data_IF_025991827506
#
_entry.id   IF_025991827506
#
_cell.length_a   1.000
_cell.length_b   1.000
_cell.length_c   1.000
_cell.angle_alpha   90.00
_cell.angle_beta   90.00
_cell.angle_gamma   90.00
#
_symmetry.space_group_name_H-M   'P 1'
#
loop_
_entity.id
_entity.type
_entity.pdbx_description
1 polymer ?
#
# COMPACT_ATOMS: atom_id res chain seq x y z
N UNK A 1 -25.45 -8.36 -19.15
CA UNK A 1 -25.25 -7.72 -18.42
C UNK A 1 -24.90 -6.31 -18.42
N UNK A 2 -23.49 -5.46 -17.91
CA UNK A 2 -23.27 -4.51 -17.75
C UNK A 2 -22.22 -4.18 -18.37
N UNK A 3 -21.12 -5.27 -18.18
CA UNK A 3 -19.89 -5.09 -19.38
C UNK A 3 -20.63 -5.09 -20.37
N UNK A 4 -21.43 -6.68 -21.40
CA UNK A 4 -21.88 -6.55 -22.19
C UNK A 4 -22.07 -5.20 -23.08
N UNK A 5 -22.96 -3.87 -22.61
CA UNK A 5 -23.46 -2.64 -22.87
C UNK A 5 -22.22 -2.05 -23.38
N UNK A 6 -20.93 -1.73 -22.08
CA UNK A 6 -19.55 -1.32 -22.27
C UNK A 6 -18.95 -2.00 -23.70
N UNK A 7 -18.92 -2.99 -23.74
CA UNK A 7 -18.34 -3.80 -25.01
C UNK A 7 -19.02 -3.49 -26.47
N UNK A 8 -20.43 -3.38 -26.15
CA UNK A 8 -21.20 -3.19 -27.68
C UNK A 8 -21.17 -1.50 -27.57
N UNK A 9 -20.48 -1.06 -27.18
CA UNK A 9 -20.55 0.79 -27.32
C UNK A 9 -21.97 1.75 -27.33
N UNK A 10 -23.09 0.92 -26.43
CA UNK A 10 -24.23 1.20 -26.31
C UNK A 10 -24.44 2.42 -25.52
N UNK A 11 -24.14 3.95 -26.19
CA UNK A 11 -24.46 4.99 -25.62
C UNK A 11 -26.07 5.11 -25.16
N UNK A 12 -26.73 4.71 -25.56
CA UNK A 12 -28.05 4.71 -24.98
C UNK A 12 -28.54 4.43 -23.39
N UNK A 13 -27.23 3.26 -22.66
CA UNK A 13 -27.40 2.98 -21.68
C UNK A 13 -26.25 3.66 -21.06
N UNK A 14 -26.18 4.65 -21.02
CA UNK A 14 -24.95 5.70 -20.27
C UNK A 14 -26.12 5.91 -18.72
N UNK A 15 -27.16 6.01 -18.98
CA UNK A 15 -27.78 7.15 -17.83
C UNK A 15 -27.91 5.99 -16.84
N UNK A 16 -28.43 4.37 -17.55
CA UNK A 16 -28.59 3.23 -16.63
C UNK A 16 -27.36 3.10 -15.92
N UNK A 17 -26.26 3.37 -17.11
CA UNK A 17 -24.74 2.55 -15.99
C UNK A 17 -24.36 3.52 -14.73
N UNK A 18 -24.55 5.18 -14.92
CA UNK A 18 -24.47 5.71 -14.23
C UNK A 18 -24.99 5.96 -12.79
N UNK A 19 -26.59 5.34 -13.11
CA UNK A 19 -27.51 5.05 -11.63
C UNK A 19 -26.86 3.86 -10.95
N UNK A 20 -26.69 2.85 -11.46
CA UNK A 20 -25.67 1.39 -10.85
C UNK A 20 -25.01 1.82 -10.70
N UNK A 21 -23.99 3.08 -11.02
CA UNK A 21 -22.48 3.16 -10.34
C UNK A 21 -23.00 4.22 -9.12
N UNK A 22 -23.95 4.95 -8.92
CA UNK A 22 -24.00 5.87 -7.91
C UNK A 22 -25.26 4.79 -6.90
N UNK A 23 -25.76 3.74 -7.14
CA UNK A 23 -27.07 3.51 -5.98
C UNK A 23 -26.48 1.78 -5.99
N UNK A 24 -25.84 1.14 -6.93
CA UNK A 24 -25.71 -0.22 -6.77
C UNK A 24 -24.90 -0.73 -5.78
N UNK A 25 -24.68 -2.01 -5.00
CA UNK A 25 -23.66 -2.40 -4.31
C UNK A 25 -22.46 -2.39 -5.02
N UNK A 26 -21.51 -2.42 -3.77
CA UNK A 26 -19.64 -1.99 -4.41
C UNK A 26 -19.22 -2.82 -5.31
N UNK A 27 -19.81 -4.33 -5.92
CA UNK A 27 -19.23 -5.09 -6.98
C UNK A 27 -19.72 -4.65 -8.36
N UNK A 28 -21.12 -4.14 -7.83
CA UNK A 28 -21.70 -4.03 -9.48
C UNK A 28 -21.10 -2.25 -10.04
N UNK A 29 -20.68 -1.51 -8.76
CA UNK A 29 -20.39 -0.07 -8.80
C UNK A 29 -18.77 -0.63 -9.90
N UNK A 30 -17.94 -1.39 -9.74
CA UNK A 30 -16.83 -2.09 -10.12
C UNK A 30 -17.01 -2.07 -11.63
N UNK A 31 -18.33 -3.12 -12.37
CA UNK A 31 -19.08 -3.06 -13.67
C UNK A 31 -19.40 -2.16 -14.17
N UNK A 32 -20.50 -1.27 -13.51
CA UNK A 32 -20.56 -0.09 -14.17
C UNK A 32 -19.25 0.81 -14.45
N UNK A 33 -18.65 1.22 -13.49
CA UNK A 33 -17.09 1.67 -14.26
C UNK A 33 -16.28 1.04 -15.33
N UNK A 34 -16.22 -0.01 -15.50
CA UNK A 34 -15.94 -0.60 -16.38
C UNK A 34 -16.66 -0.07 -17.55
N UNK A 35 -17.41 -0.46 -17.92
CA UNK A 35 -18.35 -0.54 -18.76
C UNK A 35 -19.07 1.23 -19.30
N UNK A 36 -18.78 2.21 -18.57
CA UNK A 36 -18.54 3.84 -18.57
C UNK A 36 -16.96 3.89 -19.47
N UNK A 37 -16.02 3.29 -18.47
CA UNK A 37 -15.07 3.26 -19.32
C UNK A 37 -14.64 3.41 -20.54
N UNK A 38 -15.00 2.07 -20.78
CA UNK A 38 -15.25 1.43 -22.50
C UNK A 38 -15.46 2.42 -23.29
N UNK A 39 -17.03 2.72 -22.88
CA UNK A 39 -17.93 3.98 -23.56
C UNK A 39 -16.78 5.07 -23.94
N UNK A 40 -16.59 5.84 -22.87
CA UNK A 40 -15.18 7.32 -23.20
C UNK A 40 -15.28 7.11 -21.69
N UNK A 41 -13.75 6.75 -21.49
CA UNK A 41 -12.86 6.68 -20.80
C UNK A 41 -12.45 8.43 -19.97
N UNK A 42 -12.37 8.92 -20.63
CA UNK A 42 -12.17 10.31 -20.72
C UNK A 42 -13.11 11.14 -19.95
N UNK A 43 -14.51 11.14 -20.53
CA UNK A 43 -15.97 11.61 -20.11
C UNK A 43 -16.00 11.10 -18.54
N UNK A 44 -15.84 9.95 -18.46
CA UNK A 44 -16.69 8.92 -17.24
C UNK A 44 -15.63 9.04 -16.18
N UNK A 45 -14.13 9.00 -16.67
CA UNK A 45 -13.29 8.72 -15.56
C UNK A 45 -13.29 9.63 -13.85
N UNK A 46 -13.64 10.71 -14.09
CA UNK A 46 -14.24 11.65 -12.63
C UNK A 46 -15.14 11.25 -11.73
N UNK A 47 -16.73 10.44 -12.40
CA UNK A 47 -17.52 9.92 -11.62
C UNK A 47 -17.08 8.56 -11.03
N UNK A 48 -16.05 8.05 -11.82
CA UNK A 48 -15.88 6.61 -11.86
C UNK A 48 -14.84 6.37 -10.81
N UNK A 49 -13.73 7.44 -10.35
CA UNK A 49 -12.68 7.60 -9.40
C UNK A 49 -13.71 8.52 -8.20
N UNK A 50 -14.63 8.71 -7.87
CA UNK A 50 -15.45 9.15 -7.00
C UNK A 50 -16.27 8.46 -6.58
N UNK A 51 -17.11 7.36 -7.25
CA UNK A 51 -17.81 6.56 -6.55
C UNK A 51 -16.88 5.25 -6.04
N UNK A 52 -15.43 4.94 -6.48
CA UNK A 52 -14.64 4.42 -5.87
C UNK A 52 -14.26 4.35 -4.53
N UNK A 53 -14.07 5.52 -3.79
CA UNK A 53 -13.65 5.71 -2.85
C UNK A 53 -14.39 5.24 -1.46
N UNK A 54 -15.61 4.77 -1.46
CA UNK A 54 -16.35 3.91 -0.89
C UNK A 54 -16.74 2.91 -0.65
N UNK A 55 -15.84 1.94 -1.96
CA UNK A 55 -15.72 0.76 -1.61
C UNK A 55 -15.05 -0.25 -0.97
N UNK A 56 -15.48 -1.42 -0.25
CA UNK A 56 -14.71 -2.22 0.31
C UNK A 56 -14.13 -2.77 0.36
N UNK A 57 -12.32 -2.93 0.68
CA UNK A 57 -11.13 -3.44 0.56
C UNK A 57 -11.25 -4.93 -0.44
N UNK A 58 -12.21 -5.50 -0.07
CA UNK A 58 -12.51 -6.93 -1.04
C UNK A 58 -13.03 -6.53 -2.41
N UNK A 59 -13.81 -5.48 -2.75
CA UNK A 59 -13.98 -5.01 -4.19
C UNK A 59 -12.97 -4.37 -4.99
N UNK A 60 -11.62 -3.34 -4.07
CA UNK A 60 -10.37 -2.79 -4.29
C UNK A 60 -10.07 -4.11 -4.87
N UNK A 61 -9.80 -4.90 -5.07
CA UNK A 61 -9.11 -6.18 -5.61
C UNK A 61 -9.57 -6.74 -7.07
N UNK A 62 -10.94 -6.92 -7.20
CA UNK A 62 -11.84 -7.00 -8.38
C UNK A 62 -11.37 -5.65 -9.01
N UNK A 63 -11.42 -4.24 -8.65
CA UNK A 63 -10.95 -3.20 -8.98
C UNK A 63 -9.95 -2.95 -10.06
N UNK A 64 -8.93 -3.39 -9.58
CA UNK A 64 -7.79 -3.45 -9.99
C UNK A 64 -6.74 -4.12 -11.26
N UNK A 65 -8.19 -5.04 -10.80
CA UNK A 65 -7.74 -6.28 -12.25
C UNK A 65 -8.74 -5.55 -13.33
N UNK A 66 -10.36 -5.10 -13.14
CA UNK A 66 -10.87 -4.79 -14.27
C UNK A 66 -10.60 -3.36 -14.60
N UNK A 67 -10.15 -2.47 -13.97
CA UNK A 67 -9.68 -1.37 -14.22
C UNK A 67 -8.41 -0.76 -14.56
N UNK A 68 -7.86 -2.14 -15.06
CA UNK A 68 -6.17 -1.50 -15.42
C UNK A 68 -6.32 -1.12 -16.54
N UNK A 69 -6.68 -1.72 -17.84
CA UNK A 69 -6.13 -0.71 -19.32
C UNK A 69 -6.94 0.71 -19.26
N UNK A 70 -7.44 1.31 -17.68
CA UNK A 70 -7.57 2.49 -17.98
C UNK A 70 -6.86 3.37 -16.92
N UNK A 71 -5.95 2.65 -16.40
CA UNK A 71 -4.90 3.40 -15.26
C UNK A 71 -4.45 4.56 -15.79
N UNK A 72 -3.68 5.00 -17.12
CA UNK A 72 -3.51 6.46 -17.16
C UNK A 72 -4.55 7.19 -16.72
N UNK A 73 -6.07 7.00 -17.97
CA UNK A 73 -7.08 8.40 -17.21
C UNK A 73 -7.26 8.52 -15.85
N UNK A 74 -7.50 7.11 -15.19
CA UNK A 74 -7.72 7.07 -14.23
C UNK A 74 -6.98 8.03 -12.85
N UNK A 75 -5.37 7.67 -13.67
CA UNK A 75 -4.44 8.63 -12.52
C UNK A 75 -4.92 10.52 -12.21
N UNK A 76 -4.56 10.37 -13.66
CA UNK A 76 -5.10 12.04 -13.75
C UNK A 76 -6.54 12.16 -12.73
N UNK A 77 -7.43 11.64 -13.30
CA UNK A 77 -8.71 11.47 -12.62
C UNK A 77 -8.79 11.95 -10.90
N UNK A 78 -8.01 10.77 -10.54
CA UNK A 78 -7.47 10.54 -8.92
C UNK A 78 -6.73 11.86 -8.68
N UNK A 79 -5.97 12.47 -9.06
CA UNK A 79 -4.77 13.25 -9.00
C UNK A 79 -5.91 14.55 -8.98
N UNK A 80 -6.88 14.80 -9.63
CA UNK A 80 -7.90 16.05 -9.55
C UNK A 80 -8.75 15.71 -8.18
N UNK A 81 -8.86 14.95 -7.83
CA UNK A 81 -10.23 14.57 -6.83
C UNK A 81 -9.42 14.08 -5.56
N UNK A 82 -8.14 14.68 -5.27
CA UNK A 82 -7.37 14.35 -4.05
C UNK A 82 -7.81 14.98 -2.83
N UNK A 83 -8.40 14.38 -2.14
CA UNK A 83 -9.14 14.76 -1.00
C UNK A 83 -8.41 15.46 -0.03
N UNK A 84 -9.09 16.70 0.63
CA UNK A 84 -9.17 17.22 1.96
C UNK A 84 -8.02 15.76 3.30
N UNK A 85 -6.87 16.36 3.97
CA UNK A 85 -6.78 15.27 4.85
C UNK A 85 -7.66 14.63 5.81
N UNK A 86 -8.25 15.59 6.34
CA UNK A 86 -9.51 15.03 7.18
C UNK A 86 -11.21 14.65 6.38
N UNK A 87 -10.97 14.44 5.14
CA UNK A 87 -11.60 13.87 4.35
C UNK A 87 -12.18 12.71 4.78
N UNK A 88 -13.18 11.85 5.28
CA UNK A 88 -13.28 10.51 5.24
C UNK A 88 -13.32 9.50 4.04
N UNK A 89 -13.24 10.03 2.92
CA UNK A 89 -12.94 9.55 1.47
C UNK A 89 -11.30 9.10 1.40
N UNK A 90 -10.30 9.60 2.33
CA UNK A 90 -8.93 9.75 1.76
C UNK A 90 -8.49 8.72 2.17
N UNK A 91 -8.75 7.63 3.01
CA UNK A 91 -8.75 6.70 2.87
C UNK A 91 -8.66 5.62 1.54
N UNK A 92 -10.00 5.88 1.45
CA UNK A 92 -10.20 4.69 0.22
C UNK A 92 -10.00 5.33 -1.17
N UNK A 93 -9.68 6.77 -1.29
CA UNK A 93 -8.23 7.51 -2.14
C UNK A 93 -7.39 6.35 -2.12
N UNK A 94 -6.35 6.61 -0.80
CA UNK A 94 -5.20 6.14 -0.88
C UNK A 94 -5.41 4.48 -1.35
N UNK A 95 -6.10 3.98 -1.22
CA UNK A 95 -6.48 2.34 -1.47
C UNK A 95 -6.86 1.97 -2.66
N UNK A 96 -7.61 2.89 -3.56
CA UNK A 96 -7.64 2.97 -4.98
C UNK A 96 -6.50 3.06 -5.85
N UNK A 97 -5.80 4.47 -5.32
CA UNK A 97 -4.48 4.58 -6.04
C UNK A 97 -3.27 3.39 -6.04
N UNK A 98 -3.36 2.92 -4.84
CA UNK A 98 -2.66 1.50 -3.99
C UNK A 98 -2.78 0.28 -5.53
N UNK A 99 -4.25 0.38 -5.63
CA UNK A 99 -4.79 -0.89 -6.47
C UNK A 99 -4.61 -0.73 -7.84
N UNK A 100 -4.71 0.28 -7.70
CA UNK A 100 -4.15 0.88 -9.33
C UNK A 100 -2.90 0.93 -9.81
N UNK A 101 -2.34 0.63 -9.15
CA UNK A 101 -0.53 0.72 -8.76
C UNK A 101 -0.02 2.05 -9.14
N UNK A 102 -0.40 3.47 -9.29
CA UNK A 102 -0.37 4.47 -9.71
C UNK A 102 0.91 4.93 -8.51
N UNK A 103 1.69 6.02 -9.58
CA UNK A 103 2.61 6.69 -9.13
C UNK A 103 2.42 7.68 -8.77
N UNK A 104 1.97 7.99 -7.04
CA UNK A 104 1.58 9.57 -6.91
C UNK A 104 2.72 10.64 -6.51
N UNK A 105 2.52 11.44 -6.83
CA UNK A 105 3.67 12.50 -6.63
C UNK A 105 4.08 12.58 -5.12
N UNK A 106 5.12 12.62 -4.31
CA UNK A 106 5.87 12.78 -3.14
C UNK A 106 4.92 14.39 -2.11
N UNK A 107 4.70 15.53 -2.96
CA UNK A 107 4.21 16.53 -2.64
C UNK A 107 2.86 16.09 -2.38
N UNK A 108 1.63 15.22 -3.33
CA UNK A 108 0.30 14.77 -2.84
C UNK A 108 0.25 13.68 -1.57
N UNK A 109 1.40 13.31 -1.33
CA UNK A 109 1.17 12.57 -0.14
C UNK A 109 1.76 13.03 0.98
N UNK A 110 2.38 13.72 1.00
CA UNK A 110 2.79 14.64 2.04
C UNK A 110 2.01 15.25 3.04
N UNK A 111 0.53 15.93 2.87
CA UNK A 111 0.04 15.95 4.12
C UNK A 111 -0.81 14.57 4.68
N UNK A 112 -0.61 13.15 4.12
CA UNK A 112 -1.22 12.00 4.99
C UNK A 112 0.30 11.12 5.40
N UNK A 113 1.39 12.23 4.99
CA UNK A 113 2.41 11.54 5.88
C UNK A 113 2.32 12.47 7.21
N UNK A 114 1.60 12.97 7.78
CA UNK A 114 1.64 13.99 9.44
C UNK A 114 1.56 12.78 10.32
N UNK A 115 2.50 12.79 11.39
CA UNK A 115 2.16 12.31 12.45
C UNK A 115 0.95 11.98 13.18
N UNK A 116 0.03 13.24 13.04
CA UNK A 116 -1.23 13.11 13.56
C UNK A 116 -2.11 12.20 13.31
N UNK A 117 -1.97 12.00 11.95
CA UNK A 117 -3.12 11.52 10.77
C UNK A 117 -3.76 10.11 11.63
N UNK A 118 -5.01 9.58 11.35
CA UNK A 118 -5.69 8.76 11.60
C UNK A 118 -4.55 7.33 10.82
N UNK A 119 -4.11 6.39 11.85
CA UNK A 119 -3.12 5.19 11.53
C UNK A 119 -3.31 4.53 10.29
N UNK A 120 -4.95 3.68 9.83
CA UNK A 120 -5.04 3.36 8.41
C UNK A 120 -4.91 4.17 7.16
N UNK A 121 -5.16 5.46 8.03
CA UNK A 121 -4.77 6.53 6.64
C UNK A 121 -2.93 6.88 6.56
N UNK A 122 -2.35 6.69 7.37
CA UNK A 122 -1.18 7.22 7.68
C UNK A 122 -0.19 5.58 7.27
N UNK A 123 -0.63 4.50 7.30
CA UNK A 123 -0.37 3.18 6.62
C UNK A 123 -0.33 3.16 5.57
N UNK A 124 -1.56 3.72 5.02
CA UNK A 124 -2.34 3.60 3.59
C UNK A 124 -0.84 4.93 2.32
N UNK A 125 -0.70 5.49 3.27
CA UNK A 125 0.16 6.74 2.85
C UNK A 125 1.54 6.05 2.54
N UNK A 126 2.31 5.99 3.69
CA UNK A 126 3.57 4.92 3.46
C UNK A 126 3.28 3.72 2.59
N UNK A 127 2.20 3.38 2.18
CA UNK A 127 2.40 1.84 1.07
C UNK A 127 2.32 2.71 -0.15
N UNK A 128 2.05 4.03 -0.69
CA UNK A 128 2.37 4.58 -1.71
C UNK A 128 3.56 5.47 -1.81
N UNK A 129 3.99 5.61 -1.01
CA UNK A 129 6.10 6.04 -0.82
C UNK A 129 6.20 4.78 -2.13
N UNK A 130 7.38 5.99 -3.25
CA UNK A 130 8.39 5.69 -3.78
C UNK A 130 9.85 6.10 -4.17
N UNK A 131 10.43 5.74 -4.44
CA UNK A 131 11.85 6.22 -5.06
C UNK A 131 12.41 6.24 -3.40
N UNK A 132 13.77 6.74 -3.47
CA UNK A 132 14.91 6.70 -1.93
C UNK A 132 14.42 8.53 -1.53
N UNK A 133 14.05 9.19 -2.41
CA UNK A 133 13.66 10.66 -1.64
C UNK A 133 12.40 10.81 -0.74
N UNK A 134 11.66 9.40 -0.62
CA UNK A 134 10.45 9.38 -0.10
C UNK A 134 11.03 8.59 1.31
N UNK A 135 11.95 7.97 1.49
CA UNK A 135 12.37 7.11 2.43
C UNK A 135 12.82 7.90 4.15
N UNK A 136 13.38 8.98 3.90
CA UNK A 136 13.40 9.88 4.94
C UNK A 136 11.72 10.25 5.23
N UNK A 137 11.02 10.51 4.34
CA UNK A 137 10.11 11.46 5.01
C UNK A 137 9.07 9.69 5.83
N UNK A 138 8.99 8.54 5.39
CA UNK A 138 8.45 7.30 5.73
C UNK A 138 9.56 6.80 6.95
N UNK A 139 10.53 6.87 7.28
CA UNK A 139 11.92 6.75 8.37
C UNK A 139 11.37 7.79 9.44
N UNK A 140 10.80 8.75 9.28
CA UNK A 140 10.08 9.94 10.56
C UNK A 140 9.38 9.16 11.60
N UNK A 141 8.68 8.02 10.98
CA UNK A 141 7.50 7.36 12.05
C UNK A 141 7.74 5.78 12.38
N UNK A 142 9.21 5.54 12.35
CA UNK A 142 9.64 4.80 12.80
C UNK A 142 9.36 4.37 14.43
N UNK A 143 9.31 5.42 15.22
CA UNK A 143 9.03 5.68 16.43
C UNK A 143 7.67 5.67 16.87
N UNK A 144 7.22 5.71 15.88
CA UNK A 144 5.46 5.73 15.75
C UNK A 144 5.05 4.68 17.35
N UNK A 145 3.89 5.17 18.22
CA UNK A 145 3.37 4.40 19.26
C UNK A 145 2.79 3.26 18.54
N UNK A 146 1.82 3.30 17.50
CA UNK A 146 1.28 2.37 17.00
C UNK A 146 2.18 1.17 16.53
N UNK A 147 2.29 -0.08 16.16
CA UNK A 147 3.04 -0.82 16.14
C UNK A 147 3.31 -1.59 14.47
N UNK A 148 2.03 -1.53 14.08
CA UNK A 148 1.30 -1.60 12.93
C UNK A 148 2.04 -0.32 11.72
N UNK A 149 1.98 0.57 12.35
CA UNK A 149 2.78 1.82 11.69
C UNK A 149 4.12 1.69 11.52
N UNK A 150 5.02 1.25 12.48
CA UNK A 150 6.12 0.94 12.51
C UNK A 150 6.79 0.13 11.81
N UNK A 151 5.77 -1.46 11.48
CA UNK A 151 6.36 -2.51 10.98
C UNK A 151 5.77 -2.17 9.42
N UNK A 152 4.72 -1.22 8.76
CA UNK A 152 4.66 -0.76 7.76
C UNK A 152 5.77 0.26 7.42
N UNK A 153 6.42 0.98 8.06
CA UNK A 153 7.57 1.76 8.16
C UNK A 153 8.98 0.93 7.53
N UNK A 154 9.38 -0.19 8.45
CA UNK A 154 10.27 -1.39 8.20
C UNK A 154 10.35 -2.08 6.97
N UNK A 155 8.58 -2.39 6.69
CA UNK A 155 8.53 -2.65 5.47
C UNK A 155 8.71 -2.00 3.81
N UNK A 156 7.84 -0.59 4.32
CA UNK A 156 8.65 0.54 2.96
C UNK A 156 10.17 0.52 3.08
N UNK A 157 10.76 0.70 3.57
CA UNK A 157 12.04 1.23 3.88
C UNK A 157 12.51 -0.08 3.09
N UNK A 158 12.60 -0.88 2.98
CA UNK A 158 12.84 -2.25 2.62
C UNK A 158 12.59 -2.77 0.87
N UNK A 159 11.63 -1.22 0.38
CA UNK A 159 11.28 -1.08 -1.07
C UNK A 159 12.10 -0.31 -1.50
N UNK A 160 12.08 1.09 -0.88
CA UNK A 160 12.43 2.13 -0.96
C UNK A 160 14.09 2.84 -0.76
N UNK A 161 14.50 2.01 0.21
CA UNK A 161 15.68 2.85 1.09
C UNK A 161 17.09 1.97 0.12
N UNK A 162 17.81 2.49 1.25
CA UNK A 162 19.37 2.80 0.48
C UNK A 162 20.32 1.79 1.81
N UNK A 163 21.66 2.13 1.79
CA UNK A 163 22.62 2.16 2.66
C UNK A 163 22.14 3.29 4.36
N UNK A 164 21.67 3.98 3.73
CA UNK A 164 21.29 5.08 4.92
C UNK A 164 20.61 4.80 5.80
N UNK A 165 19.75 3.86 5.61
CA UNK A 165 18.27 3.71 6.25
C UNK A 165 18.96 2.06 7.15
N UNK A 166 20.11 1.33 6.60
CA UNK A 166 20.72 0.43 7.89
C UNK A 166 20.24 0.66 8.70
N UNK A 167 20.58 1.92 9.63
CA UNK A 167 20.90 1.94 10.84
C UNK A 167 19.74 2.12 11.16
N UNK A 168 18.87 2.07 11.12
CA UNK A 168 17.50 2.31 11.17
C UNK A 168 16.95 1.15 11.32
N UNK A 169 16.67 0.11 10.53
CA UNK A 169 16.15 -1.04 9.94
C UNK A 169 16.84 -1.73 11.44
N UNK A 170 18.40 -1.85 11.29
CA UNK A 170 19.42 -2.46 12.88
C UNK A 170 18.44 -2.19 14.08
N UNK A 171 18.24 -0.62 14.37
CA UNK A 171 17.28 -0.37 15.72
C UNK A 171 15.75 -0.53 15.79
N UNK A 172 15.32 -1.47 14.64
CA UNK A 172 13.75 -1.82 14.91
C UNK A 172 14.20 -3.65 14.97
N UNK A 173 15.10 -4.00 14.70
CA UNK A 173 15.23 -5.20 14.93
C UNK A 173 15.34 -6.20 16.31
N UNK A 174 15.20 -5.24 17.40
CA UNK A 174 15.18 -4.96 18.76
C UNK A 174 13.76 -4.48 19.46
N UNK A 175 12.81 -4.21 18.11
CA UNK A 175 11.27 -3.37 18.28
C UNK A 175 10.76 -4.27 19.38
N UNK A 176 10.14 -4.28 20.59
CA UNK A 176 9.16 -5.23 21.53
C UNK A 176 8.07 -6.00 20.64
N UNK A 177 7.14 -5.75 19.97
CA UNK A 177 6.36 -6.18 18.57
C UNK A 177 7.40 -6.89 16.99
N UNK A 178 7.01 -8.54 17.66
CA UNK A 178 7.67 -9.34 16.79
C UNK A 178 7.32 -9.05 15.45
N UNK A 179 6.17 -8.44 15.29
CA UNK A 179 5.85 -8.40 13.28
C UNK A 179 6.83 -7.34 12.88
N UNK A 180 7.61 -6.22 13.87
CA UNK A 180 8.25 -4.69 13.33
C UNK A 180 9.68 -5.36 13.39
N UNK A 181 9.78 -5.98 14.62
CA UNK A 181 11.29 -7.13 14.45
C UNK A 181 11.71 -7.94 12.65
N UNK A 182 10.33 -8.40 12.64
CA UNK A 182 9.87 -9.72 11.26
C UNK A 182 10.36 -8.59 9.86
N UNK A 183 9.19 -7.57 9.97
CA UNK A 183 9.85 -6.56 8.59
C UNK A 183 11.04 -5.99 8.71
N UNK A 184 11.58 -5.81 9.44
CA UNK A 184 13.06 -5.06 9.61
C UNK A 184 13.90 -5.87 9.30
N UNK A 185 13.70 -7.17 9.62
CA UNK A 185 14.39 -8.11 8.61
C UNK A 185 14.95 -9.16 7.54
N UNK A 186 13.44 -8.56 7.52
CA UNK A 186 12.95 -8.79 5.57
C UNK A 186 13.23 -7.72 4.75
N UNK A 187 13.51 -6.38 5.46
CA UNK A 187 13.91 -5.36 4.75
C UNK A 187 15.73 -4.98 4.36
N UNK A 188 15.76 -5.64 5.74
CA UNK A 188 17.41 -5.73 5.53
C UNK A 188 18.09 -6.64 4.43
N UNK A 189 17.02 -7.45 4.84
CA UNK A 189 16.94 -8.98 3.22
C UNK A 189 17.19 -8.38 1.67
N UNK A 190 16.57 -7.29 1.40
CA UNK A 190 15.96 -6.68 0.29
C UNK A 190 16.96 -5.49 0.25
N UNK A 191 17.51 -4.90 0.65
CA UNK A 191 18.41 -4.00 0.74
C UNK A 191 19.57 -4.26 -0.41
N UNK A 192 19.63 -2.91 -1.50
CA UNK A 192 20.64 -3.15 -2.16
C UNK A 192 22.08 -3.65 -1.50
N UNK A 193 22.92 -3.94 -1.93
CA UNK A 193 24.09 -4.12 -1.54
C UNK A 193 24.92 -5.10 -0.47
N UNK A 194 25.00 -4.34 0.53
CA UNK A 194 25.66 -5.27 1.99
C UNK A 194 24.06 -5.98 2.73
N UNK A 195 22.93 -5.35 2.50
CA UNK A 195 21.97 -5.90 3.50
C UNK A 195 21.72 -7.48 4.19
N UNK A 196 21.97 -8.04 2.74
CA UNK A 196 21.71 -9.49 3.25
C UNK A 196 22.77 -10.05 3.87
N UNK A 197 23.94 -9.52 3.79
CA UNK A 197 25.53 -9.88 4.49
C UNK A 197 25.54 -9.43 5.53
N UNK A 198 24.91 -7.75 6.08
CA UNK A 198 24.56 -7.54 7.42
C UNK A 198 23.94 -8.19 8.36
N UNK A 199 23.18 -8.71 7.96
CA UNK A 199 21.72 -8.56 8.60
C UNK A 199 21.93 -9.94 9.90
N UNK A 200 23.02 -10.94 9.61
CA UNK A 200 23.20 -11.54 10.60
C UNK A 200 24.47 -11.28 11.46
N UNK A 201 25.31 -10.29 11.25
CA UNK A 201 26.35 -9.54 11.96
C UNK A 201 25.73 -8.42 12.51
N UNK A 202 24.42 -7.89 12.13
CA UNK A 202 23.91 -6.85 12.76
C UNK A 202 22.69 -7.52 13.86
N UNK A 203 22.20 -8.13 13.46
CA UNK A 203 21.61 -8.73 14.58
C UNK A 203 22.45 -9.60 15.89
N UNK A 204 23.44 -10.22 15.49
CA UNK A 204 24.57 -10.65 16.69
C UNK A 204 24.84 -9.62 17.59
N UNK A 205 25.17 -8.39 17.01
CA UNK A 205 26.01 -6.92 17.47
C UNK A 205 24.66 -6.59 18.52
N UNK A 206 23.41 -6.50 18.44
CA UNK A 206 22.65 -6.12 19.30
C UNK A 206 22.36 -6.80 20.37
N UNK A 207 23.26 -8.30 21.02
CA UNK A 207 22.86 -8.80 21.63
C UNK A 207 21.38 -9.12 22.36
N UNK A 208 20.50 -8.96 21.11
CA UNK A 208 19.21 -9.69 21.50
C UNK A 208 18.99 -10.54 21.33
N UNK A 209 18.46 -11.75 22.08
CA UNK A 209 18.10 -13.08 21.45
C UNK A 209 16.93 -13.35 20.47
N UNK A 210 15.87 -12.28 20.77
CA UNK A 210 14.82 -12.09 19.73
C UNK A 210 15.27 -11.75 18.32
N UNK A 211 16.12 -10.69 18.14
CA UNK A 211 17.17 -10.16 17.22
C UNK A 211 17.75 -11.26 15.93
N UNK A 212 18.40 -12.26 17.10
CA UNK A 212 19.17 -13.38 16.94
C UNK A 212 18.51 -13.88 15.88
N UNK A 213 17.87 -14.98 16.63
CA UNK A 213 16.47 -15.51 15.85
C UNK A 213 15.62 -15.15 15.18
N UNK A 214 15.30 -14.55 15.04
CA UNK A 214 14.47 -13.31 13.56
C UNK A 214 15.47 -13.40 12.63
N UNK A 215 16.63 -12.85 12.63
CA UNK A 215 17.88 -12.83 11.12
C UNK A 215 17.62 -14.60 10.97
N UNK A 216 18.29 -15.60 12.02
CA UNK A 216 18.10 -16.60 11.50
C UNK A 216 16.88 -17.00 10.65
N UNK A 217 15.53 -16.79 11.33
CA UNK A 217 14.46 -17.58 10.73
C UNK A 217 14.24 -17.01 9.10
N UNK A 218 14.17 -15.68 9.01
CA UNK A 218 14.48 -14.78 7.97
C UNK A 218 15.70 -15.69 6.83
N UNK A 219 17.03 -15.66 7.41
CA UNK A 219 17.96 -16.07 6.06
C UNK A 219 17.45 -17.51 5.89
N UNK A 220 17.14 -18.52 6.85
CA UNK A 220 16.36 -19.59 6.54
C UNK A 220 15.27 -19.71 5.49
N UNK A 221 14.27 -19.05 5.73
CA UNK A 221 13.46 -18.41 4.44
C UNK A 221 13.84 -18.20 2.81
N UNK A 222 14.92 -17.45 3.23
CA UNK A 222 15.66 -16.94 1.67
C UNK A 222 16.00 -18.50 0.75
N UNK A 223 16.20 -19.82 2.03
CA UNK A 223 17.41 -20.46 0.97
C UNK A 223 16.22 -21.62 0.73
N UNK A 224 15.37 -21.57 1.28
CA UNK A 224 14.33 -23.26 1.12
C UNK A 224 13.42 -21.93 0.31
N UNK A 225 13.07 -21.26 -0.35
CA UNK A 225 11.46 -20.74 -0.87
C UNK A 225 10.36 -20.21 -0.11
N UNK A 226 9.23 -19.93 -0.58
CA UNK A 226 8.53 -19.18 0.45
C UNK A 226 7.58 -20.42 1.16
N UNK A 227 8.43 -20.49 2.52
CA UNK A 227 7.87 -21.76 3.52
C UNK A 227 7.30 -20.50 4.63
N UNK A 228 6.04 -20.77 4.93
CA UNK A 228 5.05 -20.20 5.91
C UNK A 228 6.07 -18.97 6.57
N UNK A 229 4.99 -18.51 7.27
CA UNK A 229 5.70 -17.10 8.30
C UNK A 229 5.97 -17.78 9.31
N UNK A 230 7.59 -17.82 9.84
CA UNK A 230 7.19 -18.26 11.20
C UNK A 230 6.62 -18.08 12.24
N UNK A 231 6.07 -19.06 13.16
CA UNK A 231 5.11 -19.04 14.15
C UNK A 231 5.55 -18.01 15.15
N UNK A 232 4.41 -16.92 15.61
CA UNK A 232 4.15 -16.26 16.40
C UNK A 232 4.87 -17.03 17.65
N UNK A 233 5.84 -17.09 18.44
CA UNK A 233 6.11 -17.67 20.01
C UNK A 233 4.78 -17.51 20.89
N UNK A 234 4.08 -18.53 21.88
CA UNK A 234 3.49 -18.54 22.20
C UNK A 234 4.08 -17.58 23.65
N UNK A 235 3.36 -16.19 23.78
CA UNK A 235 4.07 -15.44 25.10
C UNK A 235 4.70 -14.07 24.44
N UNK A 236 4.95 -13.98 23.30
CA UNK A 236 5.55 -12.56 23.08
C UNK A 236 4.15 -11.68 22.85
N UNK A 237 4.16 -10.61 23.67
CA UNK A 237 2.92 -9.66 23.53
C UNK A 237 3.77 -8.64 22.44
#
# INVERSE_FOLDING_TARGET
>A
GMLALGFLHDSDSVGLLQRQLAQAGARQSVYASRALLELDAQAHADAVVRALFDIPELEVSLASVMLKPFRAVLAEALLRHTPQVDDPRALGWLRLARALRLQMPGQVLAPFLQPQQDIEVLIAAIRLVQGEQGAGAVAAHAGHADWRVRAQVARALGFIGGDAELPLLNRMLTDAQWWVRYRSAQSLMRLPGQGKAQLQPLANATGDRYAISMAQAVVAQSTHGPASVPARPAGAA
#
